data_IF_635916927433
#
_entry.id   IF_635916927433
#
_cell.length_a   1.000
_cell.length_b   1.000
_cell.length_c   1.000
_cell.angle_alpha   90.00
_cell.angle_beta   90.00
_cell.angle_gamma   90.00
#
_symmetry.space_group_name_H-M   'P 1'
#
loop_
_entity.id
_entity.type
_entity.pdbx_description
1 polymer ?
#
# COMPACT_ATOMS: atom_id res chain seq x y z
N UNK A 1 -2.09 20.23 9.69
CA UNK A 1 -1.69 21.00 10.19
C UNK A 1 -2.19 21.24 11.65
N UNK A 2 -3.41 21.39 12.07
CA UNK A 2 -4.13 21.67 13.90
C UNK A 2 -3.01 21.05 14.76
N UNK A 3 -2.19 20.41 14.13
CA UNK A 3 -1.41 19.62 15.68
C UNK A 3 0.19 20.10 15.19
N UNK A 4 0.50 20.55 14.38
CA UNK A 4 1.85 20.98 13.96
C UNK A 4 2.78 20.10 13.31
N UNK A 5 1.95 18.58 12.89
CA UNK A 5 2.53 18.01 11.94
C UNK A 5 2.49 18.13 10.25
N UNK A 6 3.49 17.82 9.58
CA UNK A 6 3.81 17.67 8.09
C UNK A 6 3.18 16.31 8.23
N UNK A 7 1.81 15.97 6.97
CA UNK A 7 1.76 14.81 6.62
C UNK A 7 1.37 15.42 5.28
N UNK A 8 2.21 13.72 4.28
CA UNK A 8 1.73 13.80 3.00
C UNK A 8 0.80 12.49 2.66
N UNK A 9 0.26 12.52 1.67
CA UNK A 9 -0.12 11.03 0.89
C UNK A 9 0.18 11.15 -0.71
N UNK A 10 0.22 10.03 -0.98
CA UNK A 10 0.28 9.08 -2.28
C UNK A 10 -0.73 8.35 -2.55
N UNK A 11 -1.67 8.14 -3.27
CA UNK A 11 -2.75 7.40 -3.38
C UNK A 11 -3.06 7.81 -4.82
N UNK A 12 -4.34 7.10 -5.60
CA UNK A 12 -5.28 7.74 -6.53
C UNK A 12 -5.59 8.74 -6.63
N UNK A 13 -5.29 9.62 -7.52
CA UNK A 13 -6.32 11.05 -7.80
C UNK A 13 -6.95 11.18 -7.01
N UNK A 14 -8.22 10.74 -7.44
CA UNK A 14 -9.67 11.38 -6.68
C UNK A 14 -9.23 11.08 -5.31
N UNK A 15 -8.74 10.52 -4.81
CA UNK A 15 -8.78 10.35 -3.11
C UNK A 15 -7.32 10.96 -2.82
N UNK A 16 -6.54 11.34 -3.04
CA UNK A 16 -5.37 12.63 -3.40
C UNK A 16 -6.37 13.89 -3.00
N UNK A 17 -7.37 14.22 -4.15
CA UNK A 17 -7.66 15.17 -4.02
C UNK A 17 -8.86 15.22 -2.74
N UNK A 18 -9.68 14.26 -2.15
CA UNK A 18 -10.48 14.44 -0.91
C UNK A 18 -9.52 15.24 -0.06
N UNK A 19 -7.92 15.03 -0.05
CA UNK A 19 -7.06 15.89 1.20
C UNK A 19 -6.75 17.14 1.04
N UNK A 20 -7.66 17.80 -0.30
CA UNK A 20 -7.21 18.94 -0.88
C UNK A 20 -7.41 20.15 -0.01
N UNK A 21 -6.73 21.20 0.64
CA UNK A 21 -7.35 22.09 1.81
C UNK A 21 -6.71 21.33 3.61
N UNK A 22 -6.90 19.95 3.13
CA UNK A 22 -6.57 19.49 4.47
C UNK A 22 -5.14 19.09 5.06
N UNK A 23 -3.89 18.72 4.01
CA UNK A 23 -2.76 18.47 4.04
C UNK A 23 -1.79 19.73 2.69
N UNK A 24 -0.98 19.82 2.78
CA UNK A 24 -0.34 20.41 1.75
C UNK A 24 -0.02 19.36 0.35
N UNK A 25 0.99 18.51 0.58
CA UNK A 25 1.48 17.50 0.14
C UNK A 25 0.58 16.49 -0.18
N UNK A 26 -0.14 16.54 -1.37
CA UNK A 26 -0.80 14.90 -1.91
C UNK A 26 -0.21 14.60 -2.98
N UNK A 27 -0.29 13.81 -3.38
CA UNK A 27 0.23 12.98 -4.92
C UNK A 27 -0.80 12.31 -5.09
N UNK A 28 -1.45 12.37 -6.47
CA UNK A 28 -2.48 11.89 -6.73
C UNK A 28 -1.94 10.93 -8.06
N UNK A 29 -2.05 9.56 -8.25
CA UNK A 29 -1.51 8.86 -9.67
C UNK A 29 -3.15 8.52 -10.45
N UNK A 30 -2.87 9.07 -11.74
CA UNK A 30 -3.88 8.75 -12.11
C UNK A 30 -4.91 7.38 -12.34
N UNK A 31 -5.72 6.76 -12.22
CA UNK A 31 -6.28 5.32 -12.51
C UNK A 31 -5.57 5.08 -13.62
N UNK A 32 -5.10 3.30 -13.57
CA UNK A 32 -4.63 3.01 -15.09
C UNK A 32 -4.97 1.12 -15.20
N UNK A 33 -4.91 0.86 -16.37
CA UNK A 33 -5.23 -0.42 -16.42
C UNK A 33 -4.10 -1.47 -16.02
N UNK A 34 -2.79 -0.61 -16.28
CA UNK A 34 -1.25 -1.19 -15.75
C UNK A 34 -1.35 -0.80 -14.30
N UNK A 35 -1.40 -1.85 -13.36
CA UNK A 35 -1.78 -1.63 -11.96
C UNK A 35 -0.07 -1.79 -11.55
N UNK A 36 0.78 -2.49 -12.55
CA UNK A 36 1.87 -2.66 -11.71
C UNK A 36 2.79 -1.46 -12.36
N UNK A 37 2.57 -0.64 -13.34
CA UNK A 37 3.14 0.94 -13.52
C UNK A 37 2.64 1.85 -12.52
N UNK A 38 1.18 1.61 -12.12
CA UNK A 38 0.91 2.47 -11.25
C UNK A 38 0.96 2.42 -9.76
N UNK A 39 1.53 1.35 -9.29
CA UNK A 39 2.06 1.13 -7.88
C UNK A 39 3.52 1.44 -8.01
N UNK A 40 4.33 1.51 -9.27
CA UNK A 40 5.30 1.71 -9.20
C UNK A 40 5.48 3.81 -9.81
N UNK A 41 4.47 4.10 -9.91
CA UNK A 41 4.21 5.45 -9.98
C UNK A 41 3.92 5.94 -8.40
N UNK A 42 3.24 5.30 -7.55
CA UNK A 42 3.35 5.54 -6.40
C UNK A 42 4.19 5.20 -5.26
N UNK A 43 4.97 4.25 -5.99
CA UNK A 43 6.38 4.05 -5.36
C UNK A 43 7.46 5.78 -5.64
N UNK A 44 7.26 5.91 -7.01
CA UNK A 44 8.28 6.99 -7.03
C UNK A 44 7.65 8.38 -6.81
N UNK A 45 6.65 8.72 -6.20
CA UNK A 45 5.94 9.77 -6.02
C UNK A 45 6.32 9.76 -4.22
N UNK A 46 6.10 8.37 -3.39
CA UNK A 46 6.65 8.00 -1.97
C UNK A 46 7.91 8.33 -1.73
N UNK A 47 8.50 8.27 -2.57
CA UNK A 47 10.04 8.49 -2.14
C UNK A 47 10.56 10.04 -2.57
N UNK A 48 9.79 10.64 -3.76
CA UNK A 48 10.01 12.26 -3.69
C UNK A 48 9.10 12.47 -2.32
N UNK A 49 8.48 12.20 -1.96
CA UNK A 49 7.37 12.60 -0.85
C UNK A 49 8.02 12.56 0.42
N UNK A 50 9.54 11.50 0.53
CA UNK A 50 10.08 11.55 1.74
C UNK A 50 11.43 12.20 1.65
N UNK A 51 11.49 13.06 0.74
CA UNK A 51 12.75 14.14 0.72
C UNK A 51 12.06 15.61 1.20
N UNK A 52 11.15 15.30 1.33
CA UNK A 52 10.49 16.61 1.62
C UNK A 52 10.12 16.45 3.73
N UNK A 53 10.84 15.90 3.74
CA UNK A 53 10.38 14.72 5.28
C UNK A 53 9.62 14.86 6.39
N UNK A 54 8.41 14.68 5.68
CA UNK A 54 7.00 14.60 6.37
C UNK A 54 7.37 14.12 7.46
N UNK A 55 6.73 14.36 8.44
CA UNK A 55 6.41 13.18 9.87
C UNK A 55 5.33 12.48 9.41
N UNK A 56 4.59 12.21 8.70
CA UNK A 56 3.57 11.04 8.67
C UNK A 56 3.75 11.17 7.05
N UNK A 57 3.59 10.16 6.19
CA UNK A 57 3.31 9.39 4.98
C UNK A 57 2.72 8.32 4.70
N UNK A 58 1.79 8.75 4.24
CA UNK A 58 0.18 7.74 3.99
C UNK A 58 0.66 7.37 2.47
N UNK A 59 0.85 5.83 2.03
CA UNK A 59 0.78 5.50 0.79
C UNK A 59 -0.53 4.60 0.55
N UNK A 60 -0.60 4.07 -0.65
CA UNK A 60 -1.50 3.55 -0.91
C UNK A 60 -1.01 2.60 -2.08
N UNK A 61 -0.52 1.18 -2.21
CA UNK A 61 -0.71 0.49 -2.90
C UNK A 61 -2.10 -0.85 -3.89
N UNK A 62 -1.99 -0.78 -5.06
CA UNK A 62 -3.25 -1.83 -5.06
C UNK A 62 -2.69 -2.78 -5.82
N UNK A 63 -1.77 -3.15 -6.14
CA UNK A 63 -1.48 -4.27 -6.82
C UNK A 63 -2.00 -5.77 -6.66
N UNK A 64 -1.70 -6.13 -5.54
CA UNK A 64 -2.99 -7.46 -4.66
C UNK A 64 -4.03 -7.11 -4.64
N UNK A 65 -4.65 -6.46 -4.77
CA UNK A 65 -6.72 -7.04 -4.96
C UNK A 65 -6.95 -6.24 -6.28
N UNK A 66 -6.22 -5.36 -7.02
CA UNK A 66 -6.78 -5.57 -8.42
C UNK A 66 -5.97 -6.99 -8.89
N UNK A 67 -4.73 -7.52 -8.75
CA UNK A 67 -4.36 -8.43 -9.11
C UNK A 67 -5.38 -10.35 -8.78
N UNK A 68 -5.83 -9.88 -7.04
CA UNK A 68 -6.97 -10.96 -6.61
C UNK A 68 -8.16 -10.40 -7.55
N UNK A 69 -8.85 -9.92 -8.01
CA UNK A 69 -9.66 -9.89 -9.15
C UNK A 69 -9.13 -10.51 -10.29
N UNK A 70 -8.11 -10.30 -10.58
CA UNK A 70 -7.92 -10.67 -12.19
C UNK A 70 -7.21 -11.86 -12.58
N UNK A 71 -6.26 -12.66 -11.87
CA UNK A 71 -5.24 -13.21 -11.55
C UNK A 71 -6.33 -14.54 -11.57
N UNK A 72 -6.15 -15.61 -12.41
CA UNK A 72 -6.35 -17.45 -11.83
C UNK A 72 -5.79 -17.73 -11.40
N UNK A 73 -4.49 -17.63 -10.85
CA UNK A 73 -4.07 -18.38 -10.39
C UNK A 73 -3.01 -17.49 -8.92
N UNK A 74 -2.77 -18.83 -7.53
CA UNK A 74 -1.83 -18.41 -6.79
C UNK A 74 -0.40 -18.17 -7.41
N UNK A 75 -0.58 -18.56 -7.93
CA UNK A 75 1.31 -18.38 -8.78
C UNK A 75 1.31 -16.15 -9.17
N UNK A 76 0.26 -16.64 -10.15
CA UNK A 76 -0.18 -14.67 -10.15
C UNK A 76 -0.14 -14.16 -8.96
N UNK A 77 -0.93 -14.51 -8.37
CA UNK A 77 -0.81 -13.27 -7.04
C UNK A 77 0.38 -13.38 -6.50
N UNK A 78 1.18 -14.18 -6.21
CA UNK A 78 2.75 -14.25 -5.32
C UNK A 78 3.55 -13.70 -6.40
N UNK A 79 3.53 -13.48 -7.52
CA UNK A 79 3.93 -12.13 -8.45
C UNK A 79 3.99 -10.85 -8.04
N UNK A 80 2.28 -10.60 -8.00
CA UNK A 80 1.63 -9.64 -7.28
C UNK A 80 2.32 -9.13 -6.17
N UNK A 81 2.49 -9.91 -4.90
CA UNK A 81 3.27 -9.77 -3.90
C UNK A 81 4.69 -9.28 -3.70
N UNK A 82 4.97 -9.94 -5.14
CA UNK A 82 6.91 -9.67 -4.84
C UNK A 82 6.72 -8.63 -5.23
N UNK A 83 5.95 -8.17 -6.11
CA UNK A 83 6.10 -6.39 -6.97
C UNK A 83 5.80 -5.98 -5.60
N UNK A 84 4.95 -6.02 -4.64
CA UNK A 84 4.45 -4.49 -3.56
C UNK A 84 6.10 -5.04 -2.37
N UNK A 85 6.44 -6.11 -2.46
CA UNK A 85 7.46 -6.29 -2.04
C UNK A 85 8.85 -5.34 -2.12
N UNK A 86 8.78 -5.17 -3.08
CA UNK A 86 9.57 -4.60 -4.03
C UNK A 86 9.77 -3.27 -3.94
N UNK A 87 8.38 -2.80 -4.24
CA UNK A 87 7.96 -1.45 -4.08
C UNK A 87 8.47 -1.11 -2.62
N UNK A 88 7.61 -1.64 -1.51
CA UNK A 88 8.11 -1.59 -0.20
C UNK A 88 9.61 -1.57 0.23
N UNK A 89 10.16 -2.51 -0.56
CA UNK A 89 11.69 -1.83 0.13
C UNK A 89 12.41 -0.76 -0.55
N UNK A 90 12.02 -0.54 -1.97
CA UNK A 90 12.05 1.06 -2.18
C UNK A 90 12.25 1.99 -1.42
N UNK A 91 10.39 1.80 -1.20
CA UNK A 91 10.35 3.33 0.02
C UNK A 91 11.57 3.08 1.28
N UNK A 92 11.36 1.63 1.83
CA UNK A 92 12.10 1.71 2.84
C UNK A 92 13.47 2.26 2.50
N UNK A 93 14.23 1.56 1.66
CA UNK A 93 15.44 2.03 1.34
C UNK A 93 15.71 3.90 1.30
N UNK A 94 14.93 4.32 0.88
CA UNK A 94 14.81 6.21 0.98
C UNK A 94 14.35 6.72 2.20
N UNK A 95 13.44 5.90 3.15
CA UNK A 95 13.25 6.66 4.58
C UNK A 95 14.41 6.65 5.09
N UNK A 96 14.48 7.91 6.25
CA UNK A 96 15.29 7.96 7.39
C UNK A 96 15.14 7.04 7.93
N UNK A 97 16.86 6.92 9.07
CA UNK A 97 17.02 5.70 10.26
C UNK A 97 16.08 6.25 11.39
N UNK A 98 15.38 5.40 12.17
CA UNK A 98 14.32 5.64 13.64
C UNK A 98 12.63 6.04 12.37
N UNK A 99 12.75 5.72 11.47
CA UNK A 99 10.96 5.70 10.80
C UNK A 99 10.40 4.45 11.43
N UNK A 100 9.26 4.66 11.52
CA UNK A 100 8.27 3.56 11.96
C UNK A 100 7.81 3.77 11.01
N UNK A 101 7.45 2.48 10.13
CA UNK A 101 6.47 1.60 9.14
C UNK A 101 5.31 1.11 9.62
N UNK A 102 4.12 1.61 9.66
CA UNK A 102 2.92 0.73 9.26
C UNK A 102 2.35 0.05 8.17
N UNK A 103 2.42 -1.48 8.32
CA UNK A 103 2.31 -2.12 6.62
C UNK A 103 0.96 -2.67 6.82
N UNK A 104 -0.33 -2.43 6.54
CA UNK A 104 -1.39 -2.75 6.75
C UNK A 104 -2.15 -3.28 5.28
N UNK A 105 -3.30 -3.70 5.26
CA UNK A 105 -4.32 -4.23 4.58
C UNK A 105 -5.60 -3.40 4.89
N UNK A 106 -6.42 -2.41 4.25
CA UNK A 106 -7.57 -2.23 4.56
C UNK A 106 -8.72 -3.56 4.13
N UNK A 107 -8.85 -4.32 3.90
CA UNK A 107 -9.64 -5.24 3.63
C UNK A 107 -8.96 -6.87 3.20
N UNK A 108 -9.37 -7.56 3.32
CA UNK A 108 -9.03 -8.87 2.92
C UNK A 108 -9.13 -9.02 1.13
N UNK A 109 -8.53 -9.93 0.66
CA UNK A 109 -8.47 -9.53 -0.84
C UNK A 109 -9.89 -10.15 -1.38
N UNK A 110 -10.53 -9.36 -2.85
CA UNK A 110 -11.41 -9.78 -3.33
C UNK A 110 -11.38 -10.98 -3.70
N UNK A 111 -12.72 -11.71 -4.44
CA UNK A 111 -12.79 -12.84 -4.89
C UNK A 111 -12.58 -14.11 -4.32
N UNK A 112 -12.85 -14.46 -2.68
CA UNK A 112 -12.90 -14.95 -2.10
C UNK A 112 -13.57 -16.52 -2.28
N UNK A 113 -14.04 -16.44 -2.96
CA UNK A 113 -15.13 -17.53 -3.81
C UNK A 113 -14.04 -18.92 -4.00
N UNK A 114 -13.04 -17.62 -5.01
CA UNK A 114 -11.59 -18.56 -5.90
C UNK A 114 -11.03 -19.22 -4.87
N UNK A 115 -10.36 -18.16 -3.99
CA UNK A 115 -9.51 -17.76 -3.41
C UNK A 115 -9.41 -19.36 -1.83
N UNK A 116 -10.54 -18.90 -1.56
CA UNK A 116 -11.06 -19.83 -0.29
C UNK A 116 -11.29 -21.57 -1.13
N UNK A 117 -10.87 -21.81 -2.19
CA UNK A 117 -11.31 -23.06 -2.50
C UNK A 117 -10.42 -24.28 -1.77
N UNK A 118 -10.96 -24.51 -1.04
CA UNK A 118 -10.24 -25.64 -0.23
C UNK A 118 -9.30 -25.23 1.40
N UNK A 119 -9.29 -23.93 1.11
CA UNK A 119 -8.80 -23.37 2.68
C UNK A 119 -9.34 -23.78 3.77
N UNK A 120 -8.84 -23.52 4.72
CA UNK A 120 -9.06 -24.28 6.05
C UNK A 120 -10.11 -23.32 6.74
N UNK A 121 -10.99 -23.84 7.32
CA UNK A 121 -11.92 -23.07 8.39
C UNK A 121 -11.59 -21.84 8.99
N UNK A 122 -10.19 -21.82 9.70
CA UNK A 122 -9.77 -20.64 10.33
C UNK A 122 -9.70 -19.79 8.84
N UNK A 123 -8.95 -19.87 8.15
CA UNK A 123 -8.87 -19.15 6.44
C UNK A 123 -10.06 -17.84 5.91
N UNK A 124 -11.54 -18.85 5.95
CA UNK A 124 -12.54 -18.89 5.31
C UNK A 124 -13.20 -17.89 6.48
N UNK A 125 -12.82 -17.78 7.76
CA UNK A 125 -13.46 -16.91 9.39
C UNK A 125 -12.33 -15.77 8.66
N UNK A 126 -11.26 -15.85 8.95
CA UNK A 126 -10.55 -14.63 8.70
C UNK A 126 -10.79 -13.56 7.43
N UNK A 127 -11.04 -14.08 6.25
CA UNK A 127 -11.43 -13.54 5.33
C UNK A 127 -12.99 -13.01 5.19
N UNK A 128 -13.69 -13.67 6.21
CA UNK A 128 -15.26 -13.29 6.32
C UNK A 128 -15.08 -12.42 7.02
N UNK A 129 -14.39 -11.99 8.27
CA UNK A 129 -14.15 -11.03 9.46
C UNK A 129 -13.20 -9.27 8.86
N UNK A 130 -12.47 -9.58 7.41
CA UNK A 130 -12.10 -8.62 6.89
C UNK A 130 -10.46 -8.78 8.19
N UNK A 131 -10.11 -9.73 8.10
CA UNK A 131 -8.63 -9.99 8.88
C UNK A 131 -7.49 -9.46 8.26
N UNK A 132 -6.63 -8.64 8.52
CA UNK A 132 -5.65 -8.28 7.32
C UNK A 132 -4.32 -8.14 8.27
N UNK A 133 -3.34 -8.78 7.67
CA UNK A 133 -2.08 -8.20 8.23
C UNK A 133 -1.70 -7.03 8.98
N UNK A 134 -1.07 -6.60 10.07
CA UNK A 134 -0.59 -5.32 10.26
C UNK A 134 1.20 -5.74 10.76
N UNK A 135 1.88 -5.13 9.88
CA UNK A 135 3.64 -5.26 10.01
C UNK A 135 3.93 -4.16 11.06
N UNK A 136 4.95 -3.80 11.96
CA UNK A 136 5.27 -2.79 12.21
C UNK A 136 6.81 -3.21 12.28
N UNK A 137 7.29 -1.99 11.79
CA UNK A 137 9.24 -2.12 11.69
C UNK A 137 9.76 -0.74 12.16
N UNK A 138 10.63 -0.43 12.51
CA UNK A 138 11.55 0.39 12.28
C UNK A 138 12.99 0.64 12.02
N UNK A 139 13.18 1.53 10.74
CA UNK A 139 14.35 1.34 10.27
C UNK A 139 15.54 1.56 11.33
N UNK A 140 16.46 0.63 11.28
CA UNK A 140 17.50 1.08 12.32
C UNK A 140 18.75 0.93 11.63
N UNK A 141 19.45 1.43 12.23
CA UNK A 141 21.25 1.44 11.49
C UNK A 141 21.47 0.11 11.39
N UNK A 142 22.63 0.27 9.92
CA UNK A 142 22.92 -1.03 10.00
C UNK A 142 24.42 -1.12 11.05
#
# INVERSE_FOLDING_TARGET
YRAGMKASAVIESEGAESFRGRIKDFYGVTDSKDILDYDLQITNYSVRALKEKPDILAVHLRALDRFSHRAESWEELKKAAKIVDENLGEIYQNADYGTIFFICGDHAIHGGKKWLKGAEADDIRNHRQNLVALIVACKQEA
#
